data_IF_074338622264
#
_entry.id   IF_074338622264
#
_cell.length_a   1.000
_cell.length_b   1.000
_cell.length_c   1.000
_cell.angle_alpha   90.00
_cell.angle_beta   90.00
_cell.angle_gamma   90.00
#
_symmetry.space_group_name_H-M   'P 1'
#
loop_
_entity.id
_entity.type
_entity.pdbx_description
1 polymer ?
#
# COMPACT_ATOMS: atom_id res chain seq x y z
N UNK A 1 -36.07 14.81 -17.20
CA UNK A 1 -34.51 13.57 -16.43
C UNK A 1 -33.49 14.63 -16.21
N UNK A 2 -33.07 14.31 -15.05
CA UNK A 2 -31.91 15.69 -14.32
C UNK A 2 -30.80 15.53 -15.20
N UNK A 3 -30.53 14.04 -15.35
CA UNK A 3 -29.33 13.39 -15.89
C UNK A 3 -28.97 13.10 -17.14
N UNK A 4 -30.18 13.64 -18.06
CA UNK A 4 -30.14 13.43 -19.62
C UNK A 4 -30.16 14.71 -20.26
N UNK A 5 -29.32 15.15 -20.82
CA UNK A 5 -28.96 16.52 -21.83
C UNK A 5 -28.50 15.98 -23.41
N UNK A 6 -29.09 16.92 -24.16
CA UNK A 6 -28.57 16.01 -25.65
C UNK A 6 -28.49 15.18 -25.99
N UNK A 7 -29.93 14.19 -25.86
CA UNK A 7 -29.76 12.96 -25.67
C UNK A 7 -28.64 11.92 -24.90
N UNK A 8 -27.70 12.14 -24.37
CA UNK A 8 -26.63 11.79 -23.62
C UNK A 8 -27.41 11.56 -22.19
N UNK A 9 -27.10 10.15 -21.87
CA UNK A 9 -27.44 10.13 -20.22
C UNK A 9 -26.36 10.03 -19.53
N UNK A 10 -26.54 10.69 -18.33
CA UNK A 10 -24.79 11.13 -17.52
C UNK A 10 -24.72 10.49 -16.07
N UNK A 11 -24.18 9.81 -15.68
CA UNK A 11 -23.82 9.75 -14.18
C UNK A 11 -22.76 10.71 -13.94
N UNK A 12 -23.05 11.29 -13.06
CA UNK A 12 -22.03 12.41 -12.55
C UNK A 12 -21.18 11.29 -11.46
N UNK A 13 -19.54 11.66 -11.92
CA UNK A 13 -18.71 11.23 -10.16
C UNK A 13 -18.72 11.77 -9.15
N UNK A 14 -19.35 11.33 -8.45
CA UNK A 14 -19.23 11.63 -6.78
C UNK A 14 -18.47 12.24 -6.12
N UNK A 15 -18.15 13.80 -5.98
CA UNK A 15 -17.26 13.99 -4.95
C UNK A 15 -15.96 14.61 -6.14
N UNK A 16 -16.06 14.31 -7.34
CA UNK A 16 -14.76 14.21 -8.63
C UNK A 16 -13.47 13.61 -8.10
N UNK A 17 -13.53 12.24 -7.55
CA UNK A 17 -12.10 11.58 -6.86
C UNK A 17 -12.14 10.30 -7.75
N UNK A 18 -10.82 10.48 -8.61
CA UNK A 18 -10.26 9.44 -9.42
C UNK A 18 -9.14 8.82 -8.66
N UNK A 19 -9.78 7.51 -8.05
CA UNK A 19 -9.17 6.58 -7.24
C UNK A 19 -7.76 5.52 -8.43
N UNK A 20 -7.51 5.04 -8.09
CA UNK A 20 -5.67 3.84 -8.55
C UNK A 20 -6.57 3.18 -9.54
N UNK A 21 -7.88 2.79 -9.54
CA UNK A 21 -8.65 1.72 -10.89
C UNK A 21 -8.87 2.88 -11.83
N UNK A 22 -9.06 4.25 -11.98
CA UNK A 22 -9.75 5.17 -12.95
C UNK A 22 -8.63 5.52 -13.83
N UNK A 23 -8.84 4.89 -15.35
CA UNK A 23 -8.00 4.94 -16.04
C UNK A 23 -8.28 6.39 -17.54
N UNK A 24 -9.61 6.69 -17.20
CA UNK A 24 -10.30 7.69 -18.16
C UNK A 24 -11.12 9.14 -16.94
N UNK A 25 -10.70 10.49 -17.70
CA UNK A 25 -11.47 11.23 -17.33
C UNK A 25 -12.66 11.40 -18.50
N UNK A 26 -14.08 11.36 -18.32
CA UNK A 26 -14.88 11.89 -19.28
C UNK A 26 -15.49 13.26 -18.80
N UNK A 27 -15.81 13.87 -19.72
CA UNK A 27 -16.65 15.37 -19.19
C UNK A 27 -17.72 15.61 -20.36
N UNK A 28 -18.36 16.25 -20.07
CA UNK A 28 -19.42 16.94 -20.89
C UNK A 28 -19.56 18.40 -20.76
N UNK A 29 -19.53 18.81 -21.45
CA UNK A 29 -19.99 20.67 -22.02
C UNK A 29 -20.25 21.01 -22.43
N UNK A 30 -21.64 22.14 -22.69
CA UNK A 30 -22.20 22.83 -23.89
C UNK A 30 -21.93 23.91 -23.89
N UNK A 31 -21.68 24.18 -25.35
CA UNK A 31 -21.44 25.16 -26.02
C UNK A 31 -22.90 26.44 -26.67
N UNK A 32 -23.06 27.23 -25.84
CA UNK A 32 -24.65 28.08 -26.42
C UNK A 32 -24.42 28.92 -26.83
N UNK A 33 -25.18 29.24 -28.07
CA UNK A 33 -25.55 30.49 -28.98
C UNK A 33 -23.77 30.41 -30.04
N UNK A 34 -23.55 29.82 -30.11
CA UNK A 34 -22.29 29.89 -30.75
C UNK A 34 -22.44 31.00 -31.96
N UNK A 35 -23.73 30.08 -32.50
CA UNK A 35 -24.19 30.53 -33.85
C UNK A 35 -24.27 32.57 -33.80
N UNK A 36 -24.94 32.69 -32.76
CA UNK A 36 -24.81 34.38 -32.91
C UNK A 36 -23.78 35.14 -32.42
N UNK A 37 -22.92 34.27 -31.31
CA UNK A 37 -22.24 35.25 -30.52
C UNK A 37 -20.78 34.89 -31.35
N UNK A 38 -20.44 34.54 -32.01
CA UNK A 38 -19.70 34.05 -32.87
C UNK A 38 -19.67 34.06 -34.07
N UNK A 39 -20.12 33.41 -34.65
CA UNK A 39 -20.39 33.16 -35.97
C UNK A 39 -19.84 32.78 -37.16
N UNK A 40 -18.83 32.21 -36.68
CA UNK A 40 -17.61 31.96 -37.43
C UNK A 40 -16.74 30.60 -36.59
N UNK A 41 -16.26 29.70 -37.14
CA UNK A 41 -15.27 28.63 -36.98
C UNK A 41 -14.47 28.90 -35.75
N UNK A 42 -14.59 28.41 -34.90
CA UNK A 42 -13.82 28.49 -33.20
C UNK A 42 -13.42 27.18 -32.45
N UNK A 43 -12.56 27.35 -31.55
CA UNK A 43 -11.75 26.26 -30.88
C UNK A 43 -12.00 25.98 -29.44
N UNK A 44 -12.70 24.39 -28.99
CA UNK A 44 -12.85 24.60 -27.46
C UNK A 44 -11.50 23.53 -27.34
N UNK A 45 -10.78 24.39 -26.19
CA UNK A 45 -9.75 23.88 -25.55
C UNK A 45 -10.08 23.22 -24.31
N UNK A 46 -9.41 21.95 -23.90
CA UNK A 46 -9.89 21.36 -22.87
C UNK A 46 -8.46 21.11 -21.72
N UNK A 47 -7.54 21.64 -20.83
CA UNK A 47 -6.67 21.62 -20.19
C UNK A 47 -6.94 20.55 -18.66
N UNK A 48 -5.58 20.11 -18.22
CA UNK A 48 -5.54 19.68 -16.93
C UNK A 48 -4.27 20.41 -16.54
N UNK A 49 -4.60 20.91 -15.55
CA UNK A 49 -3.89 21.72 -14.69
C UNK A 49 -3.65 21.04 -12.96
N UNK A 50 -2.32 21.12 -12.80
CA UNK A 50 -2.09 20.52 -11.25
C UNK A 50 -2.32 21.65 -10.51
N UNK A 51 -2.54 21.51 -9.13
CA UNK A 51 -2.10 22.26 -8.37
C UNK A 51 -1.24 22.31 -7.35
N UNK A 52 -0.31 23.37 -7.71
CA UNK A 52 1.02 22.98 -6.22
C UNK A 52 1.06 24.86 -5.95
N UNK A 53 1.31 24.72 -4.45
CA UNK A 53 1.64 25.65 -3.84
C UNK A 53 1.30 27.10 -4.49
N UNK A 54 -0.29 27.45 -4.86
CA UNK A 54 -0.51 28.28 -5.66
C UNK A 54 0.12 28.83 -7.05
N UNK A 55 0.91 27.58 -7.73
CA UNK A 55 0.59 27.65 -8.83
C UNK A 55 0.00 26.48 -9.66
N UNK A 56 0.01 26.39 -11.01
CA UNK A 56 -0.80 26.06 -12.04
C UNK A 56 -0.30 25.50 -12.73
N UNK A 57 0.15 24.08 -13.39
CA UNK A 57 1.31 23.57 -14.00
C UNK A 57 0.11 22.33 -15.24
N UNK A 58 0.56 23.16 -16.41
CA UNK A 58 -0.66 22.09 -17.83
C UNK A 58 -0.18 21.10 -17.76
N UNK A 59 -0.24 20.15 -17.10
CA UNK A 59 -0.04 18.37 -16.90
C UNK A 59 -0.63 18.17 -19.11
N UNK A 60 -2.14 18.38 -19.35
CA UNK A 60 -2.29 17.50 -20.34
C UNK A 60 -3.29 18.87 -21.34
N UNK A 61 -3.49 18.80 -22.43
CA UNK A 61 -4.15 19.43 -23.34
C UNK A 61 -4.68 18.86 -24.77
N UNK A 62 -5.55 19.73 -24.71
CA UNK A 62 -6.39 19.13 -26.29
C UNK A 62 -7.65 20.14 -26.75
N UNK A 63 -7.52 20.06 -28.14
CA UNK A 63 -8.45 21.02 -29.04
C UNK A 63 -9.01 20.36 -29.31
N UNK A 64 -10.54 21.23 -29.82
CA UNK A 64 -11.18 20.67 -30.76
C UNK A 64 -11.90 21.58 -31.68
N UNK A 65 -11.65 21.90 -32.96
CA UNK A 65 -12.29 23.03 -33.72
C UNK A 65 -13.96 22.38 -33.74
N UNK A 66 -14.44 23.82 -33.50
CA UNK A 66 -16.23 23.81 -33.71
C UNK A 66 -16.82 24.65 -34.94
N UNK A 67 -17.68 24.19 -35.34
CA UNK A 67 -18.49 25.05 -36.37
C UNK A 67 -19.68 25.75 -35.39
N UNK A 68 -20.26 26.77 -35.30
CA UNK A 68 -21.23 27.82 -35.19
C UNK A 68 -22.21 27.17 -35.05
N UNK A 69 -23.17 26.86 -33.87
CA UNK A 69 -24.32 26.15 -33.99
C UNK A 69 -25.20 26.60 -32.57
N UNK A 70 -26.13 26.86 -32.34
CA UNK A 70 -27.40 27.08 -31.03
C UNK A 70 -26.93 26.25 -30.19
N UNK A 71 -26.48 24.89 -30.05
CA UNK A 71 -25.85 24.50 -28.62
C UNK A 71 -25.13 23.23 -29.40
N UNK A 72 -23.84 23.40 -29.50
CA UNK A 72 -22.98 22.46 -29.28
C UNK A 72 -22.23 21.24 -28.05
N UNK A 73 -22.79 20.46 -28.02
CA UNK A 73 -22.68 19.20 -26.97
C UNK A 73 -20.79 18.82 -27.32
N UNK A 74 -20.06 18.92 -26.41
CA UNK A 74 -18.89 18.50 -26.49
C UNK A 74 -18.48 17.61 -25.46
N UNK A 75 -18.50 16.27 -25.42
CA UNK A 75 -17.91 15.02 -24.79
C UNK A 75 -16.51 14.50 -25.58
N UNK A 76 -15.71 14.12 -24.40
CA UNK A 76 -14.57 14.19 -24.70
C UNK A 76 -13.68 13.23 -23.53
N UNK A 77 -13.08 11.97 -24.17
CA UNK A 77 -12.82 11.50 -23.37
C UNK A 77 -11.14 11.28 -23.07
N UNK A 78 -10.29 11.21 -21.60
CA UNK A 78 -8.91 11.35 -21.46
C UNK A 78 -8.56 10.66 -20.87
N UNK A 79 -7.27 9.78 -21.93
CA UNK A 79 -6.86 8.89 -20.63
C UNK A 79 -5.80 9.58 -19.53
N UNK A 80 -6.10 9.11 -18.42
CA UNK A 80 -5.36 9.63 -17.14
C UNK A 80 -4.79 8.65 -16.50
N UNK A 81 -4.25 7.34 -17.14
CA UNK A 81 -3.39 6.42 -16.36
C UNK A 81 -2.14 6.95 -16.11
N UNK A 82 -1.48 7.91 -16.60
CA UNK A 82 0.33 8.02 -16.08
C UNK A 82 -0.11 9.66 -15.66
N UNK A 83 -1.76 10.36 -15.32
CA UNK A 83 -1.71 11.21 -14.26
C UNK A 83 -1.35 11.07 -12.74
N UNK A 84 0.46 11.73 -12.14
CA UNK A 84 -0.12 11.24 -10.78
C UNK A 84 -0.78 11.50 -10.20
N UNK A 85 -0.72 11.51 -8.70
CA UNK A 85 -1.62 12.03 -7.53
C UNK A 85 -1.32 13.54 -7.47
N UNK A 86 -3.04 14.08 -6.88
CA UNK A 86 -2.72 14.93 -6.72
C UNK A 86 -4.28 15.88 -6.83
N UNK A 87 -3.68 17.28 -6.85
CA UNK A 87 -5.31 18.31 -6.88
C UNK A 87 -5.08 18.79 -8.17
N UNK A 88 -6.26 18.99 -9.02
CA UNK A 88 -6.50 19.24 -10.35
C UNK A 88 -7.51 20.01 -10.54
N UNK A 89 -7.40 21.04 -11.64
CA UNK A 89 -8.22 21.62 -12.53
C UNK A 89 -8.26 20.59 -13.94
N UNK A 90 -9.97 20.66 -13.88
CA UNK A 90 -10.35 20.33 -15.57
C UNK A 90 -10.74 21.65 -16.00
N UNK A 91 -10.12 22.62 -17.10
CA UNK A 91 -10.49 23.63 -17.17
C UNK A 91 -10.85 23.34 -19.10
N UNK A 92 -12.21 24.16 -19.70
CA UNK A 92 -12.54 24.01 -21.02
C UNK A 92 -12.80 25.41 -21.43
N UNK A 93 -12.07 26.11 -22.26
CA UNK A 93 -11.87 26.90 -22.84
C UNK A 93 -12.47 26.86 -24.05
N UNK A 94 -13.33 28.72 -24.47
CA UNK A 94 -13.69 28.57 -25.85
C UNK A 94 -12.76 29.86 -26.35
N UNK A 95 -12.30 29.93 -27.75
CA UNK A 95 -11.51 30.63 -28.14
C UNK A 95 -12.17 30.82 -29.85
N UNK A 96 -11.72 32.48 -30.09
CA UNK A 96 -12.49 32.79 -31.06
C UNK A 96 -11.10 32.07 -31.98
N UNK A 97 -11.37 32.37 -33.86
CA UNK A 97 -9.71 32.13 -34.94
C UNK A 97 -8.68 32.92 -34.31
N UNK A 98 -8.38 33.95 -33.68
CA UNK A 98 -7.79 35.21 -33.26
C UNK A 98 -6.72 34.54 -32.32
N UNK A 99 -7.46 33.30 -31.37
CA UNK A 99 -7.14 32.40 -29.98
C UNK A 99 -7.47 33.89 -28.44
N UNK A 100 -8.53 34.83 -28.83
CA UNK A 100 -8.88 35.37 -28.07
C UNK A 100 -9.65 34.70 -26.76
N UNK A 101 -9.54 34.51 -25.81
CA UNK A 101 -10.88 33.58 -24.83
C UNK A 101 -12.07 34.14 -24.42
N UNK A 102 -12.69 33.64 -25.19
CA UNK A 102 -14.68 34.04 -25.32
C UNK A 102 -15.40 33.75 -24.13
N UNK A 103 -14.77 31.62 -23.00
CA UNK A 103 -15.27 31.59 -22.03
C UNK A 103 -14.41 30.63 -21.56
N UNK A 104 -14.60 30.57 -20.13
CA UNK A 104 -13.82 29.85 -19.74
C UNK A 104 -14.79 29.07 -18.32
N UNK A 105 -14.53 27.77 -18.21
CA UNK A 105 -15.10 26.98 -17.18
C UNK A 105 -14.13 26.20 -16.76
N UNK A 106 -14.14 25.92 -15.26
CA UNK A 106 -13.13 25.13 -14.13
C UNK A 106 -13.58 24.59 -13.58
N UNK A 107 -13.16 23.11 -13.66
CA UNK A 107 -13.55 22.22 -12.43
C UNK A 107 -13.46 21.80 -11.45
N UNK A 108 -12.83 21.79 -10.24
CA UNK A 108 -11.54 21.02 -9.18
C UNK A 108 -12.10 19.40 -9.27
N UNK A 109 -11.20 18.70 -9.42
CA UNK A 109 -10.93 17.30 -9.01
C UNK A 109 -9.55 16.92 -8.66
N UNK A 110 -9.53 15.57 -7.89
CA UNK A 110 -8.23 15.05 -6.99
C UNK A 110 -8.42 13.11 -7.62
N UNK A 111 -6.89 13.17 -7.97
CA UNK A 111 -6.56 11.67 -8.28
C UNK A 111 -5.80 11.35 -7.17
N UNK A 112 -5.68 9.90 -7.03
CA UNK A 112 -4.32 9.44 -6.54
C UNK A 112 -4.35 7.97 -7.23
N UNK A 113 -2.78 8.15 -7.71
CA UNK A 113 -2.60 7.44 -8.66
C UNK A 113 -1.16 7.34 -7.63
N UNK A 114 -1.17 6.36 -6.45
CA UNK A 114 0.12 6.09 -5.82
C UNK A 114 1.57 5.27 -6.38
N UNK A 115 1.24 4.37 -7.18
CA UNK A 115 2.14 3.84 -7.80
C UNK A 115 2.83 4.75 -8.93
N UNK A 116 2.41 5.52 -9.32
CA UNK A 116 2.54 6.29 -10.60
C UNK A 116 4.00 7.73 -9.89
N UNK A 117 3.26 7.89 -8.85
CA UNK A 117 3.95 8.87 -8.14
C UNK A 117 5.29 8.14 -7.16
N UNK A 118 5.23 7.15 -6.91
CA UNK A 118 6.40 6.65 -6.54
C UNK A 118 7.47 5.84 -7.35
N UNK A 119 6.82 5.42 -8.77
CA UNK A 119 7.45 5.18 -9.74
C UNK A 119 8.05 6.11 -10.20
N UNK A 120 8.01 7.73 -10.28
CA UNK A 120 7.99 8.90 -10.23
C UNK A 120 9.76 9.50 -9.89
N UNK A 121 8.99 9.31 -8.58
CA UNK A 121 10.10 9.57 -6.78
C UNK A 121 11.07 8.63 -7.33
N UNK A 122 11.07 7.07 -7.67
CA UNK A 122 12.03 6.06 -7.48
C UNK A 122 13.01 7.27 -9.11
N UNK A 123 12.20 7.26 -10.16
CA UNK A 123 12.85 7.39 -11.60
C UNK A 123 13.61 9.23 -11.15
N UNK A 124 12.60 10.12 -10.62
CA UNK A 124 13.92 11.50 -10.45
C UNK A 124 15.29 11.32 -9.53
N UNK A 125 14.96 10.00 -8.29
CA UNK A 125 16.16 9.79 -7.39
C UNK A 125 17.13 8.79 -8.46
N UNK A 126 16.64 8.58 -9.43
CA UNK A 126 17.37 7.54 -10.68
C UNK A 126 18.45 8.66 -11.13
N UNK A 127 17.72 9.45 -11.69
CA UNK A 127 18.00 10.80 -12.53
C UNK A 127 19.19 11.62 -11.89
N UNK A 128 19.71 11.25 -10.30
CA UNK A 128 20.36 12.55 -9.53
C UNK A 128 20.96 11.64 -9.18
N UNK A 129 20.65 10.11 -8.62
CA UNK A 129 21.83 9.52 -7.99
C UNK A 129 22.48 8.57 -8.81
N UNK A 130 23.92 8.85 -9.05
CA UNK A 130 25.12 8.17 -9.21
C UNK A 130 25.04 6.66 -8.74
N UNK A 131 24.30 5.78 -8.95
CA UNK A 131 24.40 4.31 -7.95
C UNK A 131 25.70 3.81 -8.31
N UNK A 132 26.24 3.63 -9.37
CA UNK A 132 27.62 2.80 -9.57
C UNK A 132 28.77 3.16 -8.31
N UNK A 133 28.52 4.38 -7.15
CA UNK A 133 29.37 4.26 -6.45
C UNK A 133 28.54 4.11 -4.94
N UNK A 134 27.60 3.85 -5.35
CA UNK A 134 26.62 2.84 -3.82
C UNK A 134 26.84 1.67 -3.67
N UNK A 135 26.74 1.76 -2.61
CA UNK A 135 26.61 -0.15 -1.45
C UNK A 135 25.96 -1.08 -2.79
N UNK A 136 24.88 -0.84 -3.12
CA UNK A 136 23.67 -1.18 -4.08
C UNK A 136 24.27 -1.98 -4.77
N UNK A 137 25.38 -1.43 -5.73
CA UNK A 137 25.82 -1.80 -7.18
C UNK A 137 26.78 -3.27 -6.82
N UNK A 138 27.43 -3.06 -5.84
CA UNK A 138 27.34 -4.74 -5.21
C UNK A 138 26.74 -5.57 -5.22
N UNK A 139 25.85 -5.65 -5.24
CA UNK A 139 25.08 -6.99 -4.79
C UNK A 139 24.36 -7.90 -6.00
N UNK A 140 24.65 -8.93 -6.07
CA UNK A 140 23.94 -9.45 -7.14
C UNK A 140 22.27 -9.57 -7.04
N UNK A 141 22.31 -10.05 -8.02
CA UNK A 141 20.77 -10.22 -8.42
C UNK A 141 19.79 -10.66 -7.33
N UNK A 142 20.65 -11.91 -6.91
CA UNK A 142 19.84 -12.84 -5.55
C UNK A 142 20.01 -12.16 -4.15
N UNK A 143 21.74 -11.23 -3.80
CA UNK A 143 21.55 -10.68 -3.03
C UNK A 143 20.38 -9.30 -3.00
N UNK A 144 20.09 -8.87 -4.25
CA UNK A 144 19.05 -7.76 -4.25
C UNK A 144 17.51 -8.35 -4.05
N UNK A 145 17.10 -8.88 -4.18
CA UNK A 145 16.13 -9.95 -4.44
C UNK A 145 15.99 -10.58 -2.77
N UNK A 146 16.58 -11.19 -2.51
CA UNK A 146 17.22 -11.52 -0.68
C UNK A 146 16.85 -9.99 0.31
N UNK A 147 17.78 -8.81 -0.27
CA UNK A 147 17.46 -8.06 0.63
C UNK A 147 16.20 -7.66 0.38
N UNK A 148 15.51 -7.45 -0.72
CA UNK A 148 14.31 -6.32 -0.61
C UNK A 148 13.11 -7.52 0.10
N UNK A 149 13.43 -9.01 0.09
CA UNK A 149 11.97 -9.21 0.43
C UNK A 149 12.29 -9.58 1.97
N UNK A 150 13.63 -9.54 2.33
CA UNK A 150 13.41 -9.09 4.10
C UNK A 150 13.59 -7.59 4.32
N UNK A 151 13.19 -6.89 3.33
CA UNK A 151 12.54 -5.37 3.89
C UNK A 151 11.29 -5.31 3.46
N UNK A 152 10.56 -6.06 3.02
CA UNK A 152 9.42 -6.03 3.11
C UNK A 152 8.35 -5.87 4.48
N UNK A 153 8.62 -6.57 5.69
CA UNK A 153 8.17 -6.04 6.74
C UNK A 153 8.32 -4.57 7.63
N UNK A 154 9.10 -3.95 6.71
CA UNK A 154 9.24 -2.15 7.24
C UNK A 154 8.45 -1.37 6.24
N UNK A 155 7.88 -2.53 5.13
CA UNK A 155 7.21 -1.46 4.10
C UNK A 155 5.69 -1.37 4.33
N UNK A 156 5.14 0.06 4.22
CA UNK A 156 3.92 0.01 3.90
C UNK A 156 3.07 -1.04 2.53
N UNK A 157 1.95 -1.60 2.79
CA UNK A 157 1.13 -2.60 2.05
C UNK A 157 1.16 -1.88 0.11
N UNK A 158 1.59 -0.98 -0.10
CA UNK A 158 1.12 0.03 -1.20
C UNK A 158 2.91 -0.91 -1.73
N UNK A 159 4.08 -0.40 -1.39
CA UNK A 159 5.13 -0.76 -1.49
C UNK A 159 5.50 -2.01 -1.35
N UNK A 160 5.30 -2.75 -0.85
CA UNK A 160 5.12 -4.62 -0.85
C UNK A 160 4.74 -4.71 -2.57
N UNK A 161 3.67 -4.44 -2.75
CA UNK A 161 3.23 -4.80 -4.60
C UNK A 161 4.31 -4.03 -5.65
N UNK A 162 4.51 -3.20 -4.72
CA UNK A 162 5.89 -2.54 -5.87
C UNK A 162 7.35 -3.07 -5.52
N UNK A 163 7.45 -4.14 -4.47
CA UNK A 163 8.81 -4.60 -4.28
C UNK A 163 8.67 -5.84 -5.14
N UNK A 164 7.33 -6.44 -5.08
CA UNK A 164 7.02 -8.00 -5.77
C UNK A 164 6.66 -7.70 -7.44
N UNK A 165 6.50 -6.96 -7.64
CA UNK A 165 6.94 -6.29 -9.09
C UNK A 165 7.69 -6.30 -9.65
N UNK A 166 8.78 -5.40 -8.88
CA UNK A 166 10.05 -5.21 -9.33
C UNK A 166 10.94 -6.45 -9.45
N UNK A 167 11.04 -7.37 -8.47
CA UNK A 167 11.13 -8.72 -8.62
C UNK A 167 11.09 -9.33 -9.45
N UNK A 168 9.63 -9.81 -9.90
CA UNK A 168 8.94 -10.50 -10.90
C UNK A 168 9.38 -9.68 -12.24
N UNK A 169 9.46 -9.01 -12.41
CA UNK A 169 10.07 -8.42 -13.23
C UNK A 169 11.49 -8.35 -13.90
N UNK A 170 12.22 -8.56 -12.98
CA UNK A 170 13.85 -9.04 -13.03
C UNK A 170 14.16 -7.21 -13.14
N UNK A 171 14.16 -6.59 -12.54
CA UNK A 171 14.15 -4.98 -13.26
C UNK A 171 15.22 -4.44 -12.22
N UNK A 172 15.94 -5.06 -12.44
CA UNK A 172 17.69 -4.75 -11.05
C UNK A 172 18.14 -3.57 -11.05
N UNK A 173 17.76 -2.32 -12.35
CA UNK A 173 17.94 -1.20 -11.44
C UNK A 173 16.95 -0.69 -10.91
N UNK A 174 15.85 -0.77 -10.87
CA UNK A 174 14.55 -0.27 -10.39
C UNK A 174 14.60 -0.99 -8.41
N UNK A 175 15.25 -2.28 -8.58
CA UNK A 175 15.18 -2.69 -7.64
C UNK A 175 16.84 -2.10 -6.68
N UNK A 176 17.64 -1.96 -7.41
CA UNK A 176 18.76 -0.93 -6.76
C UNK A 176 18.97 0.14 -6.28
N UNK A 177 17.74 0.94 -7.19
CA UNK A 177 17.59 2.62 -6.89
C UNK A 177 16.49 2.60 -5.59
N UNK A 178 15.43 1.46 -6.09
CA UNK A 178 14.45 1.17 -4.65
C UNK A 178 15.15 0.98 -3.37
N UNK A 179 15.58 -0.09 -3.54
CA UNK A 179 16.71 -0.36 -1.88
C UNK A 179 17.48 0.44 -1.55
N UNK A 180 18.46 1.76 -2.37
CA UNK A 180 18.98 2.71 -2.14
C UNK A 180 18.31 3.90 -1.61
N UNK A 181 17.11 4.17 -2.30
CA UNK A 181 16.20 5.27 -1.36
C UNK A 181 15.63 5.04 -0.16
N UNK A 182 15.19 3.84 -0.13
CA UNK A 182 14.65 3.63 1.12
C UNK A 182 15.37 3.54 2.25
N UNK A 183 17.34 3.15 2.52
CA UNK A 183 17.90 3.75 2.92
C UNK A 183 18.91 4.72 3.13
N UNK A 184 18.85 5.61 1.78
CA UNK A 184 19.00 7.03 2.02
C UNK A 184 17.79 7.90 2.58
N UNK A 185 16.43 7.42 2.56
CA UNK A 185 15.23 8.19 3.26
C UNK A 185 15.33 7.80 4.70
N UNK A 186 15.72 6.85 4.99
CA UNK A 186 16.01 6.16 7.11
C UNK A 186 17.27 7.07 7.00
N UNK A 187 18.48 6.55 6.51
CA UNK A 187 19.92 7.21 6.78
C UNK A 187 20.51 8.12 5.90
N UNK A 188 20.03 9.14 5.93
CA UNK A 188 20.78 10.16 4.57
C UNK A 188 22.32 10.56 4.43
N UNK A 189 22.67 10.03 6.09
CA UNK A 189 24.09 10.41 5.85
C UNK A 189 24.86 9.17 5.95
N UNK A 190 24.38 7.77 5.84
CA UNK A 190 24.94 7.03 5.80
C UNK A 190 23.96 5.33 5.79
N UNK A 191 23.63 5.07 4.47
CA UNK A 191 22.50 4.55 3.94
C UNK A 191 23.19 3.06 3.61
N UNK A 192 24.30 2.80 3.21
CA UNK A 192 24.97 1.63 3.62
C UNK A 192 25.24 0.91 4.28
N UNK A 193 25.39 1.77 5.71
CA UNK A 193 25.72 1.27 7.25
C UNK A 193 24.25 0.65 7.53
N UNK A 194 23.54 1.80 7.69
CA UNK A 194 21.86 0.90 7.94
C UNK A 194 21.69 -0.36 7.45
N UNK A 195 21.89 -0.23 6.12
CA UNK A 195 21.45 -1.66 5.63
C UNK A 195 22.32 -2.44 6.07
N UNK A 196 23.54 -2.58 5.92
CA UNK A 196 24.47 -3.54 6.65
C UNK A 196 23.93 -4.30 7.83
N UNK A 197 24.00 -3.43 8.93
CA UNK A 197 23.28 -3.35 10.21
C UNK A 197 21.92 -4.16 10.07
N UNK A 198 20.88 -3.44 9.30
CA UNK A 198 19.79 -4.04 9.40
C UNK A 198 19.62 -6.02 8.78
N UNK A 199 20.57 -5.97 7.49
CA UNK A 199 20.84 -7.50 7.20
C UNK A 199 21.64 -8.17 7.90
N UNK A 200 22.11 -7.74 8.71
CA UNK A 200 22.85 -8.52 10.07
C UNK A 200 21.71 -8.93 10.86
N UNK A 201 20.42 -8.18 10.90
CA UNK A 201 19.79 -9.15 11.86
C UNK A 201 18.86 -10.22 11.00
N UNK A 202 18.46 -9.05 9.44
CA UNK A 202 17.73 -10.28 8.89
C UNK A 202 18.45 -11.59 8.94
N UNK A 203 19.77 -11.94 8.08
CA UNK A 203 20.18 -12.97 8.33
C UNK A 203 20.18 -14.36 9.62
N UNK A 204 20.50 -13.59 10.75
CA UNK A 204 20.09 -13.76 12.14
C UNK A 204 18.82 -14.81 12.28
N UNK A 205 17.59 -13.66 12.05
CA UNK A 205 16.33 -14.31 12.11
C UNK A 205 16.39 -15.14 10.61
N UNK A 206 16.56 -15.24 9.69
CA UNK A 206 16.48 -16.05 8.45
C UNK A 206 17.24 -17.69 9.19
N UNK A 207 18.22 -17.48 9.14
CA UNK A 207 18.90 -18.98 10.36
C UNK A 207 17.89 -19.40 11.38
N UNK A 208 17.87 -18.37 12.26
CA UNK A 208 16.70 -18.84 13.64
C UNK A 208 15.19 -19.51 13.23
N UNK A 209 14.73 -19.42 12.19
CA UNK A 209 13.28 -19.54 11.70
C UNK A 209 13.74 -20.44 10.29
N UNK A 210 14.48 -20.57 9.56
CA UNK A 210 14.91 -21.24 8.49
C UNK A 210 13.75 -22.55 8.67
N UNK A 211 12.67 -22.73 7.94
CA UNK A 211 11.44 -23.73 7.43
C UNK A 211 11.98 -24.84 6.74
N UNK A 212 12.62 -24.76 5.98
CA UNK A 212 13.55 -25.18 4.63
C UNK A 212 12.53 -25.16 3.07
N UNK A 213 11.62 -24.39 3.35
CA UNK A 213 10.54 -24.36 2.30
C UNK A 213 10.80 -22.95 1.95
N UNK A 214 11.00 -21.79 2.78
CA UNK A 214 10.85 -20.25 2.61
C UNK A 214 12.15 -19.57 3.58
N UNK A 215 12.88 -18.15 3.11
CA UNK A 215 13.42 -18.08 4.26
C UNK A 215 12.78 -17.46 5.36
N UNK A 216 13.79 -17.40 6.85
CA UNK A 216 13.26 -17.36 7.91
C UNK A 216 12.47 -16.08 8.23
N UNK A 217 12.77 -15.04 7.74
CA UNK A 217 11.67 -13.73 7.85
C UNK A 217 10.76 -13.91 7.16
N UNK A 218 10.63 -14.82 5.89
CA UNK A 218 9.36 -14.78 5.57
C UNK A 218 8.26 -15.76 6.55
N UNK A 219 8.55 -15.98 7.44
CA UNK A 219 7.94 -17.03 8.04
C UNK A 219 7.32 -15.79 9.29
N UNK A 220 6.05 -16.36 10.00
CA UNK A 220 5.35 -15.24 10.51
C UNK A 220 6.13 -14.67 11.48
N UNK A 221 6.88 -15.38 12.45
CA UNK A 221 7.74 -15.39 13.65
C UNK A 221 8.71 -14.19 13.23
N UNK A 222 9.58 -14.69 12.26
CA UNK A 222 10.32 -13.36 11.45
C UNK A 222 10.15 -12.47 10.84
N UNK A 223 8.83 -12.19 10.33
CA UNK A 223 8.37 -11.18 9.76
C UNK A 223 7.81 -10.37 11.02
N UNK A 224 7.18 -10.85 12.20
CA UNK A 224 6.93 -9.93 13.37
C UNK A 224 8.47 -9.11 13.96
N UNK A 225 9.35 -10.53 14.07
CA UNK A 225 10.75 -9.74 14.60
C UNK A 225 11.19 -8.73 13.69
N UNK A 226 11.42 -8.69 12.61
CA UNK A 226 11.43 -8.00 11.58
C UNK A 226 10.68 -6.35 11.66
N UNK A 227 9.82 -6.80 11.73
CA UNK A 227 8.63 -5.39 11.55
C UNK A 227 8.47 -4.78 12.72
N UNK A 228 8.89 -5.14 14.05
CA UNK A 228 8.71 -4.83 15.70
C UNK A 228 10.19 -4.44 16.28
N UNK A 229 11.26 -5.62 15.97
CA UNK A 229 12.61 -6.22 16.61
C UNK A 229 11.90 -7.31 17.89
N UNK A 230 12.68 -7.62 18.69
CA UNK A 230 13.21 -8.10 19.67
C UNK A 230 12.07 -8.03 20.45
N UNK A 231 10.90 -9.10 21.05
CA UNK A 231 10.20 -9.29 22.07
C UNK A 231 10.87 -9.25 23.14
N UNK A 232 10.15 -8.08 23.92
CA UNK A 232 10.73 -8.15 25.91
C UNK A 232 10.37 -9.29 26.47
N UNK A 233 9.73 -10.57 26.19
CA UNK A 233 9.69 -11.79 26.83
C UNK A 233 8.95 -13.05 25.64
N UNK A 234 9.32 -13.97 25.78
CA UNK A 234 9.26 -15.04 25.12
C UNK A 234 9.31 -16.28 25.43
N UNK A 235 7.79 -16.96 26.00
CA UNK A 235 7.45 -18.19 26.75
C UNK A 235 7.12 -19.22 25.42
N UNK A 236 7.86 -19.96 25.32
CA UNK A 236 8.18 -21.01 24.60
C UNK A 236 7.33 -22.21 25.25
N UNK A 237 5.81 -22.65 24.55
CA UNK A 237 5.55 -23.89 25.19
C UNK A 237 5.50 -25.21 23.70
N UNK A 238 6.56 -26.31 23.85
CA UNK A 238 6.74 -27.12 22.93
C UNK A 238 6.09 -28.14 23.56
N UNK A 239 5.79 -28.33 24.88
CA UNK A 239 5.27 -29.99 25.31
C UNK A 239 4.13 -29.41 26.26
N UNK A 240 2.99 -28.92 25.82
CA UNK A 240 1.45 -29.36 26.02
C UNK A 240 0.44 -30.13 25.68
N UNK A 241 -0.32 -31.23 26.30
CA UNK A 241 -0.43 -32.37 26.21
C UNK A 241 -1.76 -31.83 25.13
N UNK A 242 -2.80 -30.91 25.62
CA UNK A 242 -3.92 -30.88 24.62
C UNK A 242 -3.96 -29.45 23.70
N UNK A 243 -2.28 -29.01 23.04
CA UNK A 243 -2.25 -28.23 21.89
C UNK A 243 -0.64 -28.70 21.16
N UNK A 244 -0.69 -27.91 20.05
CA UNK A 244 0.66 -27.92 19.44
C UNK A 244 1.61 -27.06 19.78
N UNK A 245 2.97 -27.25 19.91
CA UNK A 245 3.84 -26.16 20.67
C UNK A 245 3.38 -25.06 19.78
N UNK A 246 3.61 -23.84 20.92
CA UNK A 246 3.20 -22.66 20.87
C UNK A 246 4.21 -21.50 21.15
N UNK A 247 4.34 -20.35 21.02
CA UNK A 247 5.18 -19.23 21.74
C UNK A 247 4.39 -17.89 21.67
N UNK A 248 4.43 -17.70 23.04
CA UNK A 248 3.64 -16.04 23.63
C UNK A 248 5.33 -14.83 23.68
N UNK A 249 5.16 -14.16 22.43
CA UNK A 249 6.15 -13.26 22.83
C UNK A 249 5.12 -11.70 23.12
N UNK A 250 5.48 -11.22 24.36
CA UNK A 250 4.89 -9.91 24.68
C UNK A 250 6.24 -9.00 24.20
N UNK A 251 5.58 -7.77 24.17
CA UNK A 251 5.88 -6.60 24.15
C UNK A 251 5.63 -5.49 25.64
N UNK A 252 6.05 -4.71 26.05
CA UNK A 252 5.35 -4.12 27.22
C UNK A 252 5.38 -3.19 26.81
N UNK A 253 6.35 -2.02 25.88
CA UNK A 253 6.31 -0.99 25.45
C UNK A 253 6.16 -1.33 23.80
N UNK A 254 4.98 -0.66 23.39
CA UNK A 254 4.82 -1.02 21.79
C UNK A 254 4.83 0.45 21.00
N UNK A 255 6.14 0.93 20.35
CA UNK A 255 6.00 2.32 19.99
C UNK A 255 5.39 2.36 18.88
N UNK A 256 4.85 1.90 18.46
CA UNK A 256 4.61 1.75 16.53
C UNK A 256 3.22 1.96 16.30
N UNK A 257 2.55 1.72 18.06
CA UNK A 257 0.80 1.82 17.80
C UNK A 257 0.54 2.37 19.45
N UNK A 258 1.83 2.68 20.05
CA UNK A 258 1.37 3.52 21.20
C UNK A 258 0.68 2.72 21.92
N UNK A 259 0.72 1.03 22.02
CA UNK A 259 0.23 0.34 22.89
C UNK A 259 1.50 -0.23 24.01
N UNK A 260 0.43 -0.83 25.04
CA UNK A 260 1.19 -1.69 25.83
C UNK A 260 0.97 -2.97 26.31
N UNK A 261 1.70 -3.56 26.46
CA UNK A 261 1.56 -5.29 27.23
C UNK A 261 0.79 -6.13 25.52
N UNK A 262 1.47 -5.59 24.39
CA UNK A 262 1.19 -5.90 23.04
C UNK A 262 1.63 -7.19 23.25
N UNK A 263 1.03 -8.56 22.52
CA UNK A 263 0.87 -10.03 22.75
C UNK A 263 0.71 -10.67 21.32
N UNK A 264 1.82 -11.34 20.64
CA UNK A 264 1.50 -12.41 19.78
C UNK A 264 1.37 -13.97 19.78
N UNK A 265 0.67 -14.61 19.56
CA UNK A 265 0.52 -16.01 19.99
C UNK A 265 0.99 -17.00 18.66
N UNK A 266 1.88 -17.71 18.63
CA UNK A 266 2.56 -18.23 16.96
C UNK A 266 2.11 -19.87 18.00
N UNK A 267 1.77 -20.55 16.97
CA UNK A 267 1.55 -21.69 16.86
C UNK A 267 1.91 -22.15 15.99
N UNK A 268 2.22 -24.08 15.67
CA UNK A 268 2.83 -25.15 14.92
C UNK A 268 1.78 -26.05 14.83
N UNK A 269 0.84 -26.11 14.05
CA UNK A 269 -0.48 -26.67 14.29
C UNK A 269 0.13 -28.30 12.94
N UNK A 270 1.27 -28.50 12.19
CA UNK A 270 1.36 -28.86 11.68
C UNK A 270 2.45 -29.69 12.15
N UNK A 271 3.47 -29.28 13.32
CA UNK A 271 4.62 -30.14 14.20
C UNK A 271 5.19 -30.15 12.78
N UNK A 272 5.93 -29.42 12.04
CA UNK A 272 6.55 -29.12 11.15
C UNK A 272 7.55 -28.33 11.55
N UNK A 273 9.23 -29.16 11.73
CA UNK A 273 10.33 -27.71 12.31
C UNK A 273 9.72 -26.42 11.52
N UNK A 274 10.01 -25.50 12.81
CA UNK A 274 10.05 -24.11 12.23
C UNK A 274 8.32 -23.62 11.84
N UNK A 275 7.49 -24.49 11.23
CA UNK A 275 6.14 -23.87 10.71
C UNK A 275 5.14 -23.52 11.58
N UNK A 276 6.01 -22.61 12.59
CA UNK A 276 4.83 -21.51 13.40
C UNK A 276 3.85 -20.59 12.69
N UNK A 277 2.62 -20.49 12.88
CA UNK A 277 1.82 -19.42 12.19
C UNK A 277 1.41 -18.32 13.26
N UNK A 278 1.11 -17.66 12.73
CA UNK A 278 0.48 -16.24 13.97
C UNK A 278 -0.72 -16.70 14.25
N UNK A 279 -1.15 -17.13 15.31
CA UNK A 279 -2.98 -17.38 16.25
C UNK A 279 -3.40 -16.25 16.39
N UNK A 280 -2.87 -15.56 16.83
CA UNK A 280 -3.30 -14.10 17.45
C UNK A 280 -2.39 -13.05 17.65
N UNK A 281 -3.17 -11.80 17.72
CA UNK A 281 -2.38 -10.76 18.21
C UNK A 281 -3.16 -9.80 19.26
N UNK A 282 -3.01 -8.29 19.81
CA UNK A 282 -3.08 -7.38 20.33
C UNK A 282 -2.54 -6.61 19.81
N UNK A 283 -1.79 -6.46 18.82
CA UNK A 283 -1.41 -5.18 18.25
C UNK A 283 -2.53 -4.81 17.38
N UNK A 284 -2.71 -3.11 17.20
CA UNK A 284 -3.73 -2.80 16.29
C UNK A 284 -2.94 -3.15 14.90
N UNK A 285 -3.96 -3.27 14.02
CA UNK A 285 -3.53 -3.50 12.41
C UNK A 285 -2.84 -4.97 12.29
N UNK A 286 -2.82 -5.75 13.29
CA UNK A 286 -2.60 -7.32 12.72
C UNK A 286 -3.77 -8.24 13.15
N UNK A 287 -3.47 -9.32 12.81
CA UNK A 287 -4.58 -10.59 12.80
C UNK A 287 -4.80 -10.58 15.00
N UNK A 288 -6.20 -10.56 14.66
CA UNK A 288 -7.08 -10.32 16.08
C UNK A 288 -8.03 -11.80 15.45
N UNK A 289 -7.66 -12.50 17.05
CA UNK A 289 -8.76 -14.09 16.72
C UNK A 289 -9.17 -14.11 18.01
N UNK A 290 -10.33 -13.98 18.30
CA UNK A 290 -10.82 -13.81 19.47
C UNK A 290 -11.32 -15.15 20.29
N UNK A 291 -11.03 -16.20 18.75
CA UNK A 291 -11.43 -17.55 19.63
C UNK A 291 -9.31 -18.73 19.34
N UNK A 292 -8.84 -17.71 19.68
CA UNK A 292 -7.44 -18.40 18.96
C UNK A 292 -7.45 -19.43 20.24
N UNK A 293 -7.83 -19.44 21.53
CA UNK A 293 -7.68 -20.46 22.36
C UNK A 293 -8.38 -21.99 22.14
N UNK A 294 -9.28 -21.89 21.10
CA UNK A 294 -9.82 -22.77 21.06
C UNK A 294 -9.04 -23.51 19.94
N UNK A 295 -8.85 -22.65 19.10
CA UNK A 295 -7.45 -23.21 17.85
C UNK A 295 -6.98 -24.06 18.39
N UNK A 296 -6.01 -23.46 19.11
CA UNK A 296 -4.94 -23.77 20.42
C UNK A 296 -4.90 -25.08 20.65
N UNK A 297 -6.73 -25.28 21.14
CA UNK A 297 -6.69 -26.41 21.79
C UNK A 297 -8.05 -27.03 21.20
N UNK A 298 -7.99 -27.32 19.87
CA UNK A 298 -8.61 -28.02 18.94
C UNK A 298 -8.85 -29.20 19.78
N UNK A 299 -8.17 -30.19 19.97
CA UNK A 299 -8.48 -31.46 20.28
C UNK A 299 -8.40 -32.01 22.10
N UNK A 300 -8.97 -30.29 22.39
CA UNK A 300 -10.30 -30.74 23.62
C UNK A 300 -11.49 -30.00 23.76
N UNK A 301 -12.15 -30.68 22.52
CA UNK A 301 -13.55 -30.17 22.10
C UNK A 301 -14.50 -30.02 23.22
N UNK A 302 -14.47 -30.69 24.29
CA UNK A 302 -15.46 -30.92 25.26
C UNK A 302 -15.28 -30.22 26.17
N UNK A 303 -13.89 -29.29 26.54
CA UNK A 303 -13.42 -28.62 27.57
C UNK A 303 -13.85 -27.03 27.04
N UNK A 304 -14.59 -26.52 25.99
CA UNK A 304 -14.85 -25.11 26.03
C UNK A 304 -15.73 -24.40 27.33
N UNK A 305 -15.25 -23.04 27.37
CA UNK A 305 -15.97 -22.58 28.47
C UNK A 305 -17.37 -21.89 28.22
N UNK A 306 -18.21 -22.60 29.17
CA UNK A 306 -19.70 -21.62 29.15
C UNK A 306 -20.55 -23.22 28.39
N UNK A 307 -21.87 -22.95 27.97
CA UNK A 307 -22.78 -23.89 27.41
C UNK A 307 -22.87 -23.17 25.76
N UNK A 308 -22.32 -21.96 25.21
CA UNK A 308 -22.40 -21.77 23.82
C UNK A 308 -21.35 -21.85 23.18
N UNK A 309 -21.33 -23.02 22.63
CA UNK A 309 -20.56 -24.29 21.25
C UNK A 309 -20.17 -23.19 20.33
N UNK A 310 -20.91 -21.93 19.53
CA UNK A 310 -20.66 -21.27 18.73
C UNK A 310 -19.95 -20.34 19.11
N UNK A 311 -20.17 -19.32 19.94
CA UNK A 311 -19.48 -18.37 20.18
C UNK A 311 -18.75 -18.00 21.32
N UNK A 312 -18.57 -18.89 22.06
CA UNK A 312 -17.24 -19.05 23.23
C UNK A 312 -15.82 -18.73 22.45
N UNK A 313 -15.12 -18.36 23.24
CA UNK A 313 -13.79 -17.86 23.24
C UNK A 313 -12.76 -18.69 24.27
N UNK A 314 -12.95 -18.94 25.33
CA UNK A 314 -12.21 -19.15 26.31
C UNK A 314 -12.47 -20.95 26.60
N UNK A 315 -11.12 -21.42 27.09
CA UNK A 315 -11.33 -22.94 27.21
C UNK A 315 -10.91 -23.01 28.58
N UNK A 316 -12.28 -23.90 29.22
CA UNK A 316 -11.56 -24.53 30.50
C UNK A 316 -10.48 -24.21 31.31
N UNK A 317 -10.33 -24.02 32.70
CA UNK A 317 -8.71 -24.17 33.28
C UNK A 317 -8.60 -25.35 33.92
N UNK A 318 -7.19 -25.85 33.49
CA UNK A 318 -6.89 -27.27 34.05
C UNK A 318 -5.52 -26.90 33.98
N UNK A 319 -4.82 -27.72 34.97
CA UNK A 319 -3.40 -28.04 35.19
C UNK A 319 -2.27 -27.72 34.00
N UNK A 320 -2.41 -28.61 33.15
CA UNK A 320 -1.92 -28.08 32.03
C UNK A 320 -2.06 -27.49 30.91
N UNK A 321 -2.96 -26.29 31.27
CA UNK A 321 -3.46 -25.55 30.01
C UNK A 321 -2.93 -24.11 30.31
N UNK A 322 -1.45 -23.78 30.18
CA UNK A 322 -1.17 -22.33 30.67
C UNK A 322 -1.31 -20.94 29.47
N UNK A 323 -1.34 -21.41 28.11
CA UNK A 323 -1.62 -20.38 27.21
C UNK A 323 -2.36 -19.00 27.63
N UNK A 324 -3.52 -19.62 28.32
CA UNK A 324 -4.73 -18.62 28.56
C UNK A 324 -4.02 -17.77 29.48
N UNK A 325 -3.50 -18.25 30.64
CA UNK A 325 -2.65 -17.81 32.27
C UNK A 325 -1.99 -16.72 31.40
N UNK A 326 -0.50 -17.39 30.63
CA UNK A 326 0.51 -16.51 30.14
C UNK A 326 -0.11 -15.30 29.43
N UNK A 327 -1.30 -15.26 28.59
CA UNK A 327 -1.84 -14.19 28.11
C UNK A 327 -2.36 -13.18 28.69
N UNK A 328 -3.31 -13.92 30.14
CA UNK A 328 -3.86 -12.77 30.63
C UNK A 328 -2.90 -12.42 32.29
N UNK A 329 -1.32 -12.76 32.21
CA UNK A 329 -1.37 -12.40 33.30
C UNK A 329 -0.11 -11.28 32.91
N UNK A 330 0.64 -9.68 33.55
CA UNK A 330 0.38 -8.18 33.41
C UNK A 330 -0.62 -7.97 32.87
#
# INVERSE_FOLDING_TARGET
NAFVKSGIQMEPLPYNFYSRHASSLIFYNEVYNADKAIGEDFMVSYSIEKLEDGESEMVMIGHKRQKPQPIIPVLVQMDISQVPSGNYNLIVEVRNRAKELLSRKRIFFQRSNPFLDQELETLQLAANVNLQEEFVEKLTPEELEYSLRALTPKLPQGDVDLVNSMIRNDSLNAQRLYLFSFWAKESPNNPGFAYHKYMEVARAIDEQFNSGFRHGFETDRGYIYLKYGQPDDIENRDQEPSAPPYEIWTYYEFPLTNQNNVKFVFYNPSLAPGDYQLLHSTAFGERNNPQWQRDLYRDAPNEIQGSDYFGGTEMLDNFNRNAGRVFRDY
#
